data_IF_733912834519
#
_entry.id   IF_733912834519
#
_cell.length_a   1.000
_cell.length_b   1.000
_cell.length_c   1.000
_cell.angle_alpha   90.00
_cell.angle_beta   90.00
_cell.angle_gamma   90.00
#
_symmetry.space_group_name_H-M   'P 1'
#
loop_
_entity.id
_entity.type
_entity.pdbx_description
1 polymer ?
#
# COMPACT_ATOMS: atom_id res chain seq x y z
N UNK A 1 -3.49 -12.60 -19.71
CA UNK A 1 -2.50 -13.28 -18.63
C UNK A 1 -2.70 -14.93 -18.97
N UNK A 2 -1.39 -15.17 -18.88
CA UNK A 2 -1.19 -17.03 -19.08
C UNK A 2 -1.78 -17.49 -18.18
N UNK A 3 -2.37 -18.39 -18.35
CA UNK A 3 -3.25 -19.47 -17.41
C UNK A 3 -1.92 -20.59 -17.11
N UNK A 4 -1.61 -20.72 -15.41
CA UNK A 4 -0.83 -21.36 -15.35
C UNK A 4 -0.33 -22.97 -16.25
N UNK A 5 0.54 -23.04 -16.08
CA UNK A 5 0.85 -24.23 -16.84
C UNK A 5 0.59 -25.18 -15.84
N UNK A 6 -0.51 -26.33 -16.31
CA UNK A 6 -0.90 -27.31 -15.41
C UNK A 6 0.35 -28.44 -15.05
N UNK A 7 0.90 -28.38 -15.45
CA UNK A 7 2.10 -29.31 -15.05
C UNK A 7 3.58 -29.50 -14.23
N UNK A 8 3.20 -28.48 -13.57
CA UNK A 8 4.14 -27.57 -12.43
C UNK A 8 4.03 -28.35 -10.95
N UNK A 9 4.97 -28.78 -10.28
CA UNK A 9 4.60 -29.28 -9.69
C UNK A 9 4.16 -28.59 -8.10
N UNK A 10 3.30 -28.19 -7.19
CA UNK A 10 3.13 -27.68 -6.14
C UNK A 10 3.79 -27.31 -5.04
N UNK A 11 4.57 -26.02 -4.49
CA UNK A 11 5.39 -26.42 -3.37
C UNK A 11 4.75 -25.32 -2.44
N UNK A 12 4.85 -25.70 -1.14
CA UNK A 12 4.44 -25.15 0.40
C UNK A 12 4.98 -23.83 0.05
N UNK A 13 4.54 -22.48 0.20
CA UNK A 13 5.54 -21.20 0.15
C UNK A 13 4.75 -20.75 1.69
N UNK A 14 5.77 -20.02 2.50
CA UNK A 14 5.44 -19.48 3.43
C UNK A 14 5.84 -18.25 3.56
N UNK A 15 4.47 -17.26 4.13
CA UNK A 15 4.13 -15.98 4.56
C UNK A 15 4.13 -15.67 5.58
N UNK A 16 4.37 -13.38 5.59
CA UNK A 16 4.11 -13.00 6.80
C UNK A 16 4.04 -11.76 7.17
N UNK A 17 2.79 -11.05 7.78
CA UNK A 17 3.20 -9.44 7.89
C UNK A 17 5.08 -8.96 7.93
N UNK A 18 5.16 -7.96 8.30
CA UNK A 18 6.42 -7.36 8.59
C UNK A 18 7.08 -7.84 9.64
N UNK A 19 5.56 -7.69 11.00
CA UNK A 19 6.16 -7.95 12.36
C UNK A 19 5.89 -9.77 12.77
N UNK A 20 5.67 -9.82 11.27
CA UNK A 20 5.36 -11.67 12.06
C UNK A 20 3.95 -12.38 12.90
N UNK A 21 3.20 -11.17 13.24
CA UNK A 21 2.34 -11.38 14.23
C UNK A 21 0.81 -12.48 13.15
N UNK A 22 1.00 -11.84 12.11
CA UNK A 22 0.06 -12.52 11.05
C UNK A 22 1.40 -13.62 10.25
N UNK A 23 0.83 -14.81 10.18
CA UNK A 23 1.68 -15.68 9.12
C UNK A 23 1.21 -16.91 8.64
N UNK A 24 1.12 -17.18 7.39
CA UNK A 24 0.65 -17.83 6.26
C UNK A 24 1.18 -18.85 5.63
N UNK A 25 0.35 -19.73 4.94
CA UNK A 25 1.15 -20.49 3.75
C UNK A 25 0.07 -20.72 3.02
N UNK A 26 0.59 -21.33 1.97
CA UNK A 26 0.10 -21.50 1.15
C UNK A 26 0.53 -22.71 -0.47
N UNK A 27 -0.17 -23.50 -1.25
CA UNK A 27 0.41 -23.92 -2.01
C UNK A 27 0.26 -23.54 -3.82
N UNK A 28 1.44 -23.09 -3.97
CA UNK A 28 1.44 -22.67 -5.45
C UNK A 28 2.50 -23.08 -6.31
N UNK A 29 2.37 -23.53 -7.65
CA UNK A 29 4.18 -23.55 -8.29
C UNK A 29 5.43 -22.93 -8.32
N UNK A 30 6.68 -23.37 -8.12
CA UNK A 30 7.68 -22.46 -7.63
C UNK A 30 7.69 -21.00 -8.65
N UNK A 31 6.93 -21.01 -10.31
CA UNK A 31 7.04 -19.78 -11.01
C UNK A 31 6.00 -19.23 -10.48
N UNK A 32 5.75 -18.15 -9.61
CA UNK A 32 4.88 -17.07 -9.37
C UNK A 32 4.56 -16.54 -10.60
N UNK A 33 2.89 -16.16 -10.89
CA UNK A 33 2.52 -14.99 -11.45
C UNK A 33 2.29 -14.28 -9.99
N UNK A 34 2.68 -12.94 -10.63
CA UNK A 34 1.83 -11.54 -10.21
C UNK A 34 0.93 -10.84 -10.78
N UNK A 35 0.10 -10.19 -10.04
CA UNK A 35 -0.94 -9.34 -10.95
C UNK A 35 -1.42 -8.18 -10.22
N UNK A 36 -1.23 -7.00 -11.02
CA UNK A 36 -1.22 -5.70 -10.31
C UNK A 36 -2.73 -5.42 -10.81
N UNK A 37 -3.41 -5.15 -9.98
CA UNK A 37 -4.79 -4.14 -9.98
C UNK A 37 -4.77 -2.86 -10.02
N UNK A 38 -5.58 -2.64 -10.38
CA UNK A 38 -5.72 -0.78 -10.53
C UNK A 38 -6.84 -0.47 -9.76
N UNK A 39 -7.87 -1.41 -8.81
CA UNK A 39 -8.43 -0.74 -8.33
C UNK A 39 -7.50 0.74 -7.12
N UNK A 40 -8.43 1.30 -6.51
CA UNK A 40 -7.78 2.43 -5.62
C UNK A 40 -7.25 2.04 -4.75
N UNK A 41 -7.63 1.06 -3.82
CA UNK A 41 -7.34 0.42 -2.69
C UNK A 41 -5.63 -0.09 -3.13
N UNK A 42 -5.82 -0.63 -3.73
CA UNK A 42 -4.65 -1.71 -4.61
C UNK A 42 -3.12 -1.06 -4.81
N UNK A 43 -3.68 0.32 -5.68
CA UNK A 43 -2.87 1.58 -6.25
C UNK A 43 -2.22 2.34 -5.16
N UNK A 44 -3.38 2.50 -4.05
CA UNK A 44 -2.55 3.41 -2.92
C UNK A 44 -1.91 2.48 -1.88
N UNK A 45 -2.05 1.06 -2.07
CA UNK A 45 -1.45 0.06 -0.79
C UNK A 45 -0.24 -0.30 -1.81
N UNK A 46 0.33 -0.13 -3.06
CA UNK A 46 1.05 -1.08 -3.86
C UNK A 46 1.16 -2.25 -4.06
N UNK A 47 -0.41 -2.89 -3.83
CA UNK A 47 -0.39 -3.98 -3.78
C UNK A 47 -0.23 -4.72 -5.49
N UNK A 48 0.47 -5.67 -5.21
CA UNK A 48 1.08 -6.87 -5.60
C UNK A 48 0.75 -8.34 -5.68
N UNK A 49 -0.08 -9.23 -6.09
CA UNK A 49 -0.70 -10.16 -5.92
C UNK A 49 -0.55 -11.23 -6.55
N UNK A 50 -0.42 -12.75 -6.47
CA UNK A 50 -1.09 -13.87 -6.44
C UNK A 50 -2.22 -14.83 -6.36
N UNK A 51 -2.96 -14.97 -7.16
CA UNK A 51 -4.30 -15.50 -6.81
C UNK A 51 -4.24 -17.10 -6.63
N UNK A 52 -4.52 -17.99 -5.50
CA UNK A 52 -4.82 -18.80 -5.35
C UNK A 52 -5.89 -19.44 -5.01
N UNK A 53 -6.53 -20.82 -4.77
CA UNK A 53 -7.67 -21.33 -4.75
C UNK A 53 -7.75 -21.24 -3.14
N UNK A 54 -8.65 -20.85 -2.35
CA UNK A 54 -9.08 -20.97 -0.90
C UNK A 54 -8.51 -22.66 -0.09
N UNK A 55 -8.68 -23.19 -0.67
CA UNK A 55 -8.30 -24.47 -0.73
C UNK A 55 -6.53 -24.81 -0.27
N UNK A 56 -5.86 -24.11 -0.93
CA UNK A 56 -4.51 -24.07 -0.87
C UNK A 56 -3.97 -22.75 -0.23
N UNK A 57 -4.71 -21.83 0.96
CA UNK A 57 -4.45 -21.49 1.70
C UNK A 57 -4.70 -21.58 2.72
N UNK A 58 -3.70 -21.57 3.76
CA UNK A 58 -3.94 -21.65 5.38
C UNK A 58 -3.40 -20.28 6.42
N UNK A 59 -3.94 -19.36 7.16
CA UNK A 59 -3.44 -19.25 7.80
C UNK A 59 -3.09 -20.06 9.52
N UNK A 60 -1.58 -19.90 9.42
CA UNK A 60 -1.00 -20.47 10.44
C UNK A 60 -1.32 -19.32 12.28
N UNK A 61 -1.08 -18.50 11.98
CA UNK A 61 -1.43 -17.47 12.97
C UNK A 61 -1.13 -15.66 12.74
N UNK A 62 -2.42 -15.18 14.16
CA UNK A 62 -2.81 -13.63 14.00
C UNK A 62 -4.03 -13.27 12.97
N UNK A 63 -5.09 -13.95 13.23
CA UNK A 63 -6.55 -13.82 13.22
C UNK A 63 -7.18 -12.79 14.11
N UNK A 64 -6.21 -12.40 15.31
CA UNK A 64 -6.95 -11.52 16.11
C UNK A 64 -6.20 -10.30 15.47
N UNK A 65 -5.02 -10.41 14.65
CA UNK A 65 -4.09 -9.62 14.66
C UNK A 65 -4.70 -8.68 13.09
N UNK A 66 -5.68 -9.07 12.69
CA UNK A 66 -6.39 -8.51 10.97
C UNK A 66 -7.06 -7.68 11.72
N UNK A 67 -7.12 -6.60 10.51
CA UNK A 67 -8.14 -5.41 10.46
C UNK A 67 -8.74 -6.11 8.96
N UNK A 68 -10.01 -5.59 8.91
CA UNK A 68 -10.87 -6.05 7.81
C UNK A 68 -10.98 -4.76 7.33
N UNK A 69 -10.70 -4.81 5.83
CA UNK A 69 -11.32 -3.46 4.93
C UNK A 69 -12.18 -3.72 3.94
N UNK A 70 -13.22 -3.29 3.66
CA UNK A 70 -14.79 -3.67 2.57
C UNK A 70 -14.87 -2.30 2.16
N UNK A 71 -15.34 -1.54 0.92
CA UNK A 71 -15.53 -0.96 0.17
C UNK A 71 -16.71 -1.37 -0.54
N UNK A 72 -17.23 -0.59 -1.69
CA UNK A 72 -18.16 -0.80 -2.80
C UNK A 72 -18.90 -1.88 -3.11
N UNK A 73 -18.80 -2.63 -2.92
CA UNK A 73 -19.89 -4.11 -3.05
C UNK A 73 -19.35 -4.82 -1.95
N UNK A 74 -18.86 -4.27 -1.02
CA UNK A 74 -18.46 -5.16 0.70
C UNK A 74 -17.95 -6.67 0.23
N UNK A 75 -17.75 -7.04 -1.52
CA UNK A 75 -17.20 -9.10 -1.76
C UNK A 75 -15.70 -8.89 -1.21
N UNK A 76 -14.67 -7.49 -1.66
CA UNK A 76 -13.62 -7.62 -1.23
C UNK A 76 -13.24 -7.62 -0.06
N UNK A 77 -12.33 -8.85 0.60
CA UNK A 77 -11.95 -8.80 2.10
C UNK A 77 -10.40 -8.25 2.02
N UNK A 78 -10.56 -6.63 2.06
CA UNK A 78 -8.72 -6.06 2.42
C UNK A 78 -8.31 -6.37 4.34
N UNK A 79 -7.65 -7.68 4.09
CA UNK A 79 -7.06 -8.29 5.53
C UNK A 79 -5.50 -7.37 5.72
N UNK A 80 -5.28 -6.89 6.51
CA UNK A 80 -3.89 -5.76 6.97
C UNK A 80 -3.87 -6.56 8.47
N UNK A 81 -2.32 -6.33 8.66
CA UNK A 81 -1.90 -6.38 10.33
C UNK A 81 -2.34 -5.27 10.77
N UNK A 82 -2.81 -5.07 11.53
CA UNK A 82 -3.07 -3.49 12.89
C UNK A 82 -2.03 -3.40 13.59
N UNK A 83 -0.88 -4.02 13.35
CA UNK A 83 0.38 -3.41 14.17
C UNK A 83 1.34 -2.62 12.81
N UNK A 84 1.39 -3.54 11.79
CA UNK A 84 2.28 -3.20 10.77
C UNK A 84 1.64 -2.59 9.55
N UNK A 85 0.43 -2.66 9.44
CA UNK A 85 -0.21 -2.56 8.51
C UNK A 85 0.44 -2.80 6.88
N UNK A 86 0.70 -4.05 6.71
CA UNK A 86 1.13 -5.24 5.97
C UNK A 86 -0.31 -6.07 5.38
N UNK A 87 -0.44 -6.00 4.07
CA UNK A 87 -1.85 -6.69 3.60
C UNK A 87 -1.14 -7.80 3.07
N UNK A 88 -0.51 -9.01 4.18
CA UNK A 88 0.13 -10.01 3.18
C UNK A 88 -1.19 -11.00 2.37
N UNK A 89 -2.11 -10.81 2.83
CA UNK A 89 -3.14 -11.42 1.68
C UNK A 89 -4.60 -10.81 1.65
N UNK A 90 -5.84 -11.23 0.99
CA UNK A 90 -6.73 -10.32 0.81
C UNK A 90 -8.09 -11.76 0.10
N UNK A 91 -8.81 -11.97 0.42
CA UNK A 91 -9.67 -12.05 -0.86
C UNK A 91 -10.30 -11.39 -1.51
N UNK A 92 -10.12 -11.36 -3.08
CA UNK A 92 -10.99 -10.42 -4.41
C UNK A 92 -12.44 -10.90 -4.23
N UNK A 93 -13.33 -10.15 -5.34
CA UNK A 93 -14.27 -10.47 -5.63
C UNK A 93 -14.31 -11.51 -6.41
N UNK A 94 -15.20 -12.52 -6.23
CA UNK A 94 -15.42 -13.77 -6.99
C UNK A 94 -14.45 -14.29 -7.94
N UNK A 95 -14.39 -15.38 -7.75
CA UNK A 95 -13.05 -16.08 -8.75
C UNK A 95 -13.29 -16.93 -10.01
N UNK A 96 -14.28 -15.70 -10.51
CA UNK A 96 -13.70 -16.39 -12.15
C UNK A 96 -13.42 -15.84 -13.05
N UNK A 97 -12.83 -15.82 -13.90
CA UNK A 97 -11.92 -14.37 -14.65
C UNK A 97 -12.55 -13.56 -15.12
N UNK A 98 -11.95 -12.13 -14.86
CA UNK A 98 -12.33 -10.73 -15.94
C UNK A 98 -12.16 -9.44 -15.30
N UNK A 99 -11.09 -8.99 -16.01
CA UNK A 99 -11.64 -7.77 -16.82
C UNK A 99 -11.84 -6.72 -15.28
N UNK A 100 -10.95 -5.38 -15.41
CA UNK A 100 -11.06 -4.00 -14.53
C UNK A 100 -12.01 -3.68 -15.34
N UNK A 101 -13.30 -3.23 -15.32
CA UNK A 101 -14.03 -1.90 -15.97
C UNK A 101 -14.27 -0.56 -14.99
N UNK A 102 -13.46 0.31 -15.06
CA UNK A 102 -13.37 1.34 -14.87
C UNK A 102 -14.61 2.29 -14.42
N UNK A 103 -14.67 2.92 -13.23
CA UNK A 103 -15.16 4.07 -12.76
C UNK A 103 -14.85 5.03 -12.04
N UNK A 104 -14.86 6.05 -13.31
CA UNK A 104 -14.34 7.51 -13.03
C UNK A 104 -15.68 8.06 -11.62
N UNK A 105 -15.23 8.38 -10.78
CA UNK A 105 -15.49 9.04 -10.13
C UNK A 105 -15.41 11.02 -9.80
N UNK A 106 -16.09 11.86 -10.45
CA UNK A 106 -16.58 13.04 -9.59
C UNK A 106 -15.26 14.10 -9.88
N UNK A 107 -15.13 14.99 -11.04
CA UNK A 107 -15.00 16.35 -10.73
C UNK A 107 -15.35 17.21 -9.52
N UNK A 108 -14.30 17.44 -8.68
CA UNK A 108 -14.66 19.06 -8.34
C UNK A 108 -13.97 20.07 -8.75
N UNK A 109 -14.18 21.15 -8.76
CA UNK A 109 -14.04 22.45 -9.33
C UNK A 109 -13.30 23.33 -8.44
N UNK A 110 -11.98 23.36 -8.18
CA UNK A 110 -11.22 24.43 -7.93
C UNK A 110 -10.85 25.37 -8.34
N UNK A 111 -11.19 26.43 -7.00
CA UNK A 111 -10.55 28.26 -7.07
C UNK A 111 -9.04 28.23 -7.31
N UNK A 112 -8.56 29.12 -8.26
CA UNK A 112 -7.37 29.51 -8.47
C UNK A 112 -6.21 29.52 -7.28
N UNK A 113 -5.87 28.21 -7.15
CA UNK A 113 -4.39 28.44 -5.49
C UNK A 113 -4.88 26.91 -4.87
N UNK A 114 -3.73 26.06 -5.40
CA UNK A 114 -3.30 24.68 -4.82
C UNK A 114 -4.06 24.40 -3.24
N UNK A 115 -4.79 23.13 -3.54
CA UNK A 115 -4.89 22.38 -2.48
C UNK A 115 -5.56 21.27 -2.82
N UNK A 116 -3.98 20.15 -2.34
CA UNK A 116 -4.25 18.32 -2.56
C UNK A 116 -5.40 17.98 -2.22
N UNK A 117 -6.19 17.04 -2.55
CA UNK A 117 -7.03 15.91 -1.59
C UNK A 117 -6.65 14.36 -1.57
N UNK A 118 -5.89 13.83 -0.70
CA UNK A 118 -5.36 12.71 -0.54
C UNK A 118 -6.04 12.07 0.25
N UNK A 119 -6.12 10.48 -0.23
CA UNK A 119 -6.52 9.58 0.74
C UNK A 119 -7.71 9.13 1.45
N UNK A 120 -8.56 8.38 0.44
CA UNK A 120 -9.63 8.02 0.72
C UNK A 120 -10.94 7.93 1.97
N UNK A 121 -11.31 9.26 1.93
CA UNK A 121 -12.25 10.46 2.70
C UNK A 121 -11.46 10.26 4.21
N UNK A 122 -10.57 9.57 4.78
CA UNK A 122 -10.31 9.13 6.27
C UNK A 122 -9.11 9.95 6.57
N UNK A 123 -7.86 10.05 5.77
CA UNK A 123 -7.02 10.55 6.31
C UNK A 123 -6.81 11.53 4.82
N UNK A 124 -6.86 13.11 5.54
CA UNK A 124 -6.36 14.06 4.56
C UNK A 124 -5.26 14.64 4.48
N UNK A 125 -4.80 15.33 3.39
CA UNK A 125 -3.50 16.24 3.78
C UNK A 125 -3.14 17.57 2.60
N UNK A 126 -2.66 18.50 2.66
CA UNK A 126 -2.20 19.15 1.52
C UNK A 126 -0.94 19.63 1.76
N UNK A 127 -0.08 19.66 0.46
CA UNK A 127 0.95 19.82 0.23
C UNK A 127 1.91 20.86 -0.86
N UNK A 128 2.57 21.46 -0.65
CA UNK A 128 3.59 21.99 -2.16
C UNK A 128 4.62 21.52 -2.09
N UNK A 129 4.44 21.27 -3.75
CA UNK A 129 5.69 20.79 -4.57
C UNK A 129 5.67 20.96 -5.96
N UNK A 130 6.63 20.92 -6.52
CA UNK A 130 7.12 21.01 -8.03
C UNK A 130 5.94 20.11 -8.51
N UNK A 131 5.13 20.25 -9.84
CA UNK A 131 4.03 19.05 -10.38
C UNK A 131 5.05 18.01 -11.48
N UNK A 132 6.36 18.20 -11.32
CA UNK A 132 7.21 17.29 -11.70
C UNK A 132 7.89 16.77 -10.74
N UNK A 133 7.48 15.41 -10.01
CA UNK A 133 7.83 14.65 -8.63
C UNK A 133 8.58 13.66 -9.07
N UNK A 134 9.74 14.14 -8.19
CA UNK A 134 10.71 12.45 -8.03
C UNK A 134 10.22 11.81 -7.07
N UNK A 135 10.42 10.89 -7.26
CA UNK A 135 9.53 9.54 -6.02
C UNK A 135 10.93 8.43 -5.66
N UNK A 136 10.98 7.77 -4.59
CA UNK A 136 12.02 6.61 -4.29
C UNK A 136 11.16 5.78 -4.36
N UNK A 137 11.90 4.38 -4.96
CA UNK A 137 11.49 3.12 -4.52
C UNK A 137 12.76 2.47 -3.85
N UNK A 138 12.39 2.01 -2.47
CA UNK A 138 13.02 2.21 -1.40
C UNK A 138 12.77 0.47 -1.21
N UNK A 139 13.94 -0.08 -1.07
CA UNK A 139 14.20 -2.05 -1.17
C UNK A 139 14.19 -2.18 0.16
N UNK A 140 13.78 -1.92 1.27
CA UNK A 140 14.02 -1.83 2.94
C UNK A 140 12.54 -3.12 3.11
N UNK A 141 13.06 -3.63 4.29
CA UNK A 141 11.88 -4.71 4.12
C UNK A 141 10.40 -4.55 4.58
N UNK A 142 10.42 -2.95 5.01
CA UNK A 142 8.51 -2.75 5.46
C UNK A 142 8.24 -2.06 3.97
N UNK A 143 8.95 -0.91 3.29
CA UNK A 143 8.61 -0.08 1.94
C UNK A 143 8.79 -1.81 0.82
N UNK A 144 9.03 -2.55 0.78
CA UNK A 144 8.76 -3.69 -0.44
C UNK A 144 7.71 -4.42 0.31
N UNK A 145 7.19 -4.74 1.52
CA UNK A 145 6.03 -4.98 1.92
C UNK A 145 4.79 -4.38 1.68
N UNK A 146 5.12 -3.24 1.67
CA UNK A 146 3.91 -2.41 1.65
C UNK A 146 3.82 -1.64 0.01
N UNK A 147 4.66 -1.95 -0.60
CA UNK A 147 4.97 -1.33 -2.30
C UNK A 147 5.01 0.32 -2.00
N UNK A 148 5.58 0.04 -1.28
CA UNK A 148 5.59 2.28 -0.71
C UNK A 148 7.01 2.99 -1.74
N UNK A 149 6.17 3.73 -2.85
CA UNK A 149 6.66 4.27 -3.59
C UNK A 149 6.75 6.12 -3.34
N UNK A 150 7.28 7.06 -2.54
CA UNK A 150 7.06 8.08 -1.97
C UNK A 150 7.77 9.50 -2.85
N UNK A 151 7.52 10.65 -2.36
CA UNK A 151 8.28 11.82 -2.59
C UNK A 151 8.17 12.37 -1.40
N UNK A 152 9.68 13.59 -1.62
CA UNK A 152 10.12 14.02 0.13
C UNK A 152 9.23 15.08 -0.22
N UNK A 153 8.53 15.62 1.17
CA UNK A 153 8.01 16.90 1.15
C UNK A 153 8.66 17.75 2.73
N UNK A 154 8.82 18.20 2.48
CA UNK A 154 9.51 19.16 4.12
C UNK A 154 7.99 19.36 4.74
N UNK A 155 8.61 19.59 6.27
CA UNK A 155 7.02 19.73 7.23
C UNK A 155 6.55 20.83 7.06
N UNK A 156 7.12 22.16 6.19
CA UNK A 156 6.49 23.43 6.32
C UNK A 156 5.84 23.42 5.42
N UNK A 157 5.83 22.51 4.27
CA UNK A 157 4.84 22.72 2.88
C UNK A 157 3.64 21.69 3.02
N UNK A 158 3.70 20.82 4.47
CA UNK A 158 2.64 19.79 4.19
C UNK A 158 1.85 20.35 5.38
N UNK A 159 0.15 20.02 5.28
CA UNK A 159 -0.30 20.43 6.09
C UNK A 159 -1.56 19.14 6.71
N UNK A 160 -1.79 17.87 7.54
CA UNK A 160 -3.16 17.80 7.91
C UNK A 160 -3.58 18.25 7.87
N UNK A 161 -4.95 17.63 7.16
CA UNK A 161 -6.50 18.19 7.08
C UNK A 161 -7.38 17.41 8.33
N UNK A 162 -7.08 16.25 7.97
CA UNK A 162 -7.94 15.35 8.60
C UNK A 162 -7.32 14.18 8.92
N UNK A 163 -8.05 13.43 10.40
CA UNK A 163 -7.40 11.96 9.92
C UNK A 163 -6.05 11.37 10.86
N UNK A 164 -5.16 12.60 11.46
CA UNK A 164 -4.53 12.22 12.34
C UNK A 164 -5.00 10.97 13.59
N UNK A 165 -6.04 11.13 14.02
CA UNK A 165 -6.06 10.22 15.22
C UNK A 165 -6.66 8.64 14.93
N UNK A 166 -6.52 8.44 13.54
CA UNK A 166 -6.85 6.74 12.75
C UNK A 166 -5.71 6.68 12.17
N UNK A 167 -4.65 7.13 12.70
CA UNK A 167 -2.98 6.66 12.05
C UNK A 167 -2.92 5.63 13.16
N UNK A 168 -2.16 4.91 12.89
CA UNK A 168 -0.97 3.91 13.41
C UNK A 168 0.21 4.01 12.94
N UNK A 169 1.15 3.83 14.05
CA UNK A 169 2.42 4.16 13.90
C UNK A 169 2.73 2.95 14.16
N UNK A 170 3.80 2.75 13.37
CA UNK A 170 4.93 1.11 13.18
C UNK A 170 5.98 1.73 13.29
N UNK A 171 6.56 1.36 14.15
CA UNK A 171 8.55 1.84 13.86
C UNK A 171 9.31 0.35 14.33
N UNK A 172 10.36 0.40 13.92
CA UNK A 172 11.45 -0.71 13.97
C UNK A 172 12.62 -0.63 14.20
N UNK A 173 13.75 -1.35 14.81
CA UNK A 173 14.75 -1.32 14.57
C UNK A 173 15.60 -0.42 15.10
N UNK A 174 15.85 1.06 14.78
CA UNK A 174 16.30 2.08 15.12
C UNK A 174 15.20 3.03 15.83
N UNK A 175 13.76 2.70 14.94
CA UNK A 175 12.73 3.60 15.95
C UNK A 175 12.87 5.22 14.89
N UNK A 176 13.53 5.23 14.57
CA UNK A 176 13.90 6.68 14.08
C UNK A 176 12.95 6.74 12.32
N UNK A 177 12.67 5.86 11.60
CA UNK A 177 11.79 5.97 10.53
C UNK A 177 10.13 5.63 11.12
N UNK A 178 9.09 6.76 11.19
CA UNK A 178 7.91 6.73 11.94
C UNK A 178 6.79 6.07 10.76
N UNK A 179 6.43 5.03 10.54
CA UNK A 179 5.53 4.18 9.45
C UNK A 179 4.11 4.35 9.65
N UNK A 180 3.54 5.53 9.17
CA UNK A 180 1.83 6.14 9.64
C UNK A 180 0.98 5.46 8.71
N UNK A 181 0.06 4.56 8.94
CA UNK A 181 -0.63 4.38 8.47
C UNK A 181 -2.69 4.09 8.91
N UNK A 182 -3.30 4.25 7.85
CA UNK A 182 -4.38 4.73 8.14
C UNK A 182 -5.38 3.46 9.35
N UNK A 183 -5.20 3.08 10.56
CA UNK A 183 -6.37 1.81 11.31
C UNK A 183 -7.73 1.13 10.41
N UNK A 184 -8.39 2.24 9.43
CA UNK A 184 -9.69 1.59 9.02
C UNK A 184 -9.12 1.11 7.23
N UNK A 185 -8.61 1.41 7.09
CA UNK A 185 -8.03 0.98 5.53
C UNK A 185 -6.56 0.44 5.06
N UNK A 186 -5.61 0.79 6.07
CA UNK A 186 -4.13 0.29 6.36
C UNK A 186 -3.47 1.05 5.13
N UNK A 187 -3.85 2.09 4.54
CA UNK A 187 -2.86 2.54 3.68
C UNK A 187 -2.17 3.83 4.41
N UNK A 188 -1.06 3.68 3.85
CA UNK A 188 0.05 4.31 4.08
C UNK A 188 0.38 5.19 3.51
N UNK A 189 -0.77 6.70 3.61
CA UNK A 189 -0.62 7.69 2.47
C UNK A 189 0.86 8.92 3.06
N UNK A 190 1.36 8.96 3.87
CA UNK A 190 2.69 9.01 4.16
C UNK A 190 3.12 8.91 5.46
N UNK A 191 4.89 8.89 5.92
CA UNK A 191 5.36 8.48 6.74
C UNK A 191 6.54 9.38 6.87
N UNK A 192 7.45 9.86 8.18
CA UNK A 192 8.54 10.28 8.38
C UNK A 192 9.45 9.41 8.08
N UNK A 193 10.44 10.12 7.41
CA UNK A 193 11.48 8.80 6.98
C UNK A 193 12.77 9.00 7.92
N UNK A 194 13.38 8.04 7.98
CA UNK A 194 14.74 7.59 8.87
C UNK A 194 15.54 8.82 8.54
N UNK A 195 16.07 9.10 7.27
CA UNK A 195 16.77 10.29 6.70
C UNK A 195 16.59 11.79 7.35
N UNK A 196 15.76 12.20 7.07
CA UNK A 196 15.07 13.38 7.67
C UNK A 196 14.05 13.70 8.16
N UNK A 197 13.84 13.72 9.54
CA UNK A 197 12.51 13.28 10.66
C UNK A 197 12.00 14.91 10.44
N UNK A 198 12.16 15.91 9.83
CA UNK A 198 11.69 17.11 8.93
C UNK A 198 10.71 17.11 8.18
N UNK A 199 10.80 15.55 7.42
CA UNK A 199 10.10 15.42 6.66
C UNK A 199 9.10 14.41 6.20
N UNK A 200 7.83 14.62 5.07
CA UNK A 200 7.14 13.46 5.13
C UNK A 200 7.63 12.71 3.93
N UNK A 201 7.74 11.70 4.16
CA UNK A 201 7.44 10.54 2.63
C UNK A 201 6.24 10.56 2.07
N UNK A 202 5.62 11.10 1.00
CA UNK A 202 4.39 11.09 1.08
C UNK A 202 3.89 10.29 -0.64
N UNK A 203 3.50 8.91 -0.01
CA UNK A 203 2.91 7.91 -1.52
C UNK A 203 2.42 9.01 -2.20
N UNK A 204 3.02 8.66 -3.68
CA UNK A 204 2.21 9.37 -4.51
C UNK A 204 0.68 9.05 -5.51
N UNK A 205 0.56 7.54 -5.10
CA UNK A 205 -0.35 6.80 -5.32
C UNK A 205 -1.94 7.29 -4.62
N UNK A 206 -1.16 7.82 -3.23
CA UNK A 206 -2.30 8.70 -2.88
C UNK A 206 -2.67 10.21 -3.16
N UNK A 207 -1.82 10.84 -3.84
CA UNK A 207 -1.88 12.06 -4.64
C UNK A 207 -2.89 12.58 -5.62
N UNK A 208 -3.75 13.24 -5.90
CA UNK A 208 -4.54 13.75 -7.10
C UNK A 208 -3.73 13.65 -8.05
N UNK A 209 -4.14 12.70 -9.09
CA UNK A 209 -3.42 12.23 -10.29
C UNK A 209 -3.46 14.19 -11.48
N UNK A 210 -4.51 14.48 -11.04
CA UNK A 210 -4.86 16.06 -11.82
C UNK A 210 -3.29 16.97 -11.72
N UNK A 211 -3.15 16.76 -10.32
CA UNK A 211 -2.18 17.77 -9.49
C UNK A 211 -0.49 17.77 -10.59
N UNK A 212 -0.12 16.00 -11.03
CA UNK A 212 1.31 15.35 -11.26
C UNK A 212 1.10 16.19 -12.88
N UNK A 213 2.23 16.66 -13.46
CA UNK A 213 2.43 16.72 -14.90
C UNK A 213 3.55 15.30 -15.10
N UNK A 214 4.23 15.04 -14.34
CA UNK A 214 5.10 13.64 -14.56
C UNK A 214 5.85 13.06 -13.55
N UNK A 215 6.29 12.22 -13.57
CA UNK A 215 7.32 11.29 -12.07
C UNK A 215 7.85 10.23 -12.52
N UNK A 216 9.15 11.12 -11.84
CA UNK A 216 10.70 10.34 -11.87
C UNK A 216 10.71 9.62 -10.98
N UNK A 217 11.40 7.94 -11.30
CA UNK A 217 11.68 6.82 -9.99
C UNK A 217 12.69 6.99 -9.88
N UNK A 218 13.48 7.09 -8.73
CA UNK A 218 14.44 6.95 -8.45
C UNK A 218 14.80 5.64 -7.30
N UNK A 219 15.70 4.76 -7.28
CA UNK A 219 15.94 3.59 -6.32
C UNK A 219 16.84 3.88 -5.10
N UNK A 220 16.17 3.29 -4.47
CA UNK A 220 17.27 3.88 -2.80
C UNK A 220 17.35 2.29 -2.22
N UNK A 221 18.84 2.01 -1.84
CA UNK A 221 19.08 1.04 -1.01
C UNK A 221 18.66 0.94 0.30
N UNK A 222 17.52 0.81 0.47
CA UNK A 222 17.21 1.00 1.85
C UNK A 222 17.19 -0.31 3.17
N UNK A 223 18.10 -1.35 2.13
CA UNK A 223 18.32 -2.77 2.59
C UNK A 223 19.84 -2.79 3.94
N UNK A 224 20.80 -1.93 3.50
CA UNK A 224 22.20 -1.76 3.68
C UNK A 224 22.35 -0.30 4.22
N UNK A 225 21.49 0.04 4.36
CA UNK A 225 22.14 1.73 4.96
C UNK A 225 21.62 1.89 6.36
N UNK A 226 22.78 2.47 6.59
CA UNK A 226 23.16 1.90 8.12
C UNK A 226 21.76 2.85 9.14
#
# INVERSE_FOLDING_TARGET
MTKPNPSKPFVLHQGSCHCKAVQFEFDAPSDIVQTKCNCSICRMKGNVHTIVPKSRFRLLQGQDMLTLYMFNTHTAHHLFCKRCGVQSFYSPRNTMYLEARFFRNHSITLSEGVGVLGALDAVQFEFEAPSDLVQTECNCSICTMKGNIHTIVHKSHFKMLQGEDILTLYTFHTHKSQHLFCKRCGVQAFFIPRLDPDAYAVTVACVDPETITSVKTETFDGKNWD
#
